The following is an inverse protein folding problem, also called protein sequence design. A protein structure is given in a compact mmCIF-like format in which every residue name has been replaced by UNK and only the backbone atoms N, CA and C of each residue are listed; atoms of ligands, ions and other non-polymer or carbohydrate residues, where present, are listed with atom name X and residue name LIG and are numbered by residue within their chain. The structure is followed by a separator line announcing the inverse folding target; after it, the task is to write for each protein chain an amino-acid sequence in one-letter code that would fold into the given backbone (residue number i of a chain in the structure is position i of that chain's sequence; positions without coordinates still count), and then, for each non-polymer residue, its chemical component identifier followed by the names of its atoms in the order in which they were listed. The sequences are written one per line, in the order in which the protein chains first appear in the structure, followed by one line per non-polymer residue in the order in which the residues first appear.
data_IF_960897275918
#
_entry.id   IF_960897275918
#
_cell.length_a   1.000
_cell.length_b   1.000
_cell.length_c   1.000
_cell.angle_alpha   90.00
_cell.angle_beta   90.00
_cell.angle_gamma   90.00
#
_symmetry.space_group_name_H-M   'P 1'
#
loop_
_entity.id
_entity.type
_entity.pdbx_description
1 polymer ?
#
# COMPACT_ATOMS: atom_id res chain seq x y z
N UNK A 1 -22.14 1.60 3.81
CA UNK A 1 -20.48 1.67 3.56
C UNK A 1 -20.19 0.69 4.36
N UNK A 2 -19.22 -0.36 4.03
CA UNK A 2 -18.70 -1.41 4.49
C UNK A 2 -16.95 -1.47 4.72
N UNK A 3 -16.40 -1.77 5.13
CA UNK A 3 -15.26 -2.09 6.17
C UNK A 3 -14.60 -3.40 5.65
N UNK A 4 -13.23 -3.38 5.27
CA UNK A 4 -12.67 -4.88 5.21
C UNK A 4 -10.97 -4.44 5.91
N UNK A 5 -10.87 -5.38 6.62
CA UNK A 5 -9.62 -4.71 7.86
C UNK A 5 -8.40 -5.68 7.04
N UNK A 6 -7.49 -5.32 6.48
CA UNK A 6 -6.09 -6.19 6.63
C UNK A 6 -5.84 -7.09 6.65
N UNK A 7 -5.80 -8.34 6.18
CA UNK A 7 -5.35 -9.16 6.48
C UNK A 7 -4.22 -9.95 7.19
N UNK A 8 -3.15 -9.36 6.59
CA UNK A 8 -1.87 -9.06 6.49
C UNK A 8 -0.89 -7.90 6.50
N UNK A 9 -0.29 -7.49 7.41
CA UNK A 9 0.86 -6.07 7.02
C UNK A 9 1.96 -6.46 7.38
N UNK A 10 3.00 -6.12 6.88
CA UNK A 10 4.46 -5.50 7.26
C UNK A 10 5.21 -4.58 6.59
N UNK A 11 6.51 -4.82 6.65
CA UNK A 11 7.70 -3.96 6.14
C UNK A 11 8.82 -4.43 6.23
N UNK A 12 9.66 -4.06 5.05
CA UNK A 12 10.65 -4.47 4.92
C UNK A 12 11.76 -3.53 5.04
N UNK A 13 12.90 -3.50 5.20
CA UNK A 13 14.39 -2.20 5.88
C UNK A 13 14.80 -3.00 4.31
N UNK A 14 15.47 -2.05 3.55
CA UNK A 14 16.01 -2.47 2.45
C UNK A 14 17.40 -2.27 3.42
N UNK A 15 18.69 -2.28 2.63
CA UNK A 15 20.29 -2.48 3.29
C UNK A 15 20.50 -0.87 2.62
N UNK A 16 21.17 -0.78 3.55
CA UNK A 16 22.31 0.83 4.08
C UNK A 16 22.87 0.62 2.32
N UNK A 17 22.78 1.61 1.29
CA UNK A 17 23.66 1.29 0.02
C UNK A 17 24.19 2.71 0.28
N UNK A 18 25.07 2.94 -0.56
CA UNK A 18 26.18 4.05 -0.78
C UNK A 18 25.57 5.20 -1.87
N UNK A 19 24.58 4.74 -2.72
CA UNK A 19 23.79 5.73 -3.10
C UNK A 19 22.12 4.80 -3.06
N UNK A 20 21.09 6.78 -3.59
CA UNK A 20 19.74 6.41 -3.85
C UNK A 20 18.97 4.82 -4.46
N UNK A 21 19.85 5.03 -5.72
CA UNK A 21 19.52 4.34 -6.56
C UNK A 21 19.54 2.80 -6.23
N UNK A 22 21.09 2.44 -6.08
CA UNK A 22 21.33 1.18 -4.93
C UNK A 22 20.61 0.79 -3.94
N UNK A 23 19.72 1.70 -3.38
CA UNK A 23 18.98 1.42 -2.05
C UNK A 23 17.92 0.89 -2.37
N UNK A 24 17.32 2.00 -3.49
CA UNK A 24 15.83 1.12 -4.34
C UNK A 24 15.86 0.07 -5.04
N UNK A 25 16.66 0.14 -5.92
CA UNK A 25 17.04 -1.39 -6.34
C UNK A 25 17.52 -2.64 -5.79
N UNK A 26 17.82 -2.61 -4.72
CA UNK A 26 17.79 -3.84 -3.39
C UNK A 26 17.02 -4.61 -3.71
N UNK A 27 17.65 -5.93 -4.26
CA UNK A 27 16.67 -7.21 -4.24
C UNK A 27 16.11 -7.89 -3.19
N UNK A 28 16.65 -7.27 -1.80
CA UNK A 28 16.05 -7.69 -0.72
C UNK A 28 16.30 -6.88 0.73
N UNK A 29 15.88 -7.11 1.70
CA UNK A 29 15.74 -6.15 2.89
C UNK A 29 15.63 -7.16 4.16
N UNK A 30 15.48 -6.37 5.16
CA UNK A 30 14.70 -7.32 6.41
C UNK A 30 13.43 -7.16 6.79
N UNK A 31 12.78 -8.55 6.74
CA UNK A 31 11.58 -8.06 6.54
C UNK A 31 10.98 -8.17 8.94
N UNK A 32 9.41 -7.33 8.61
CA UNK A 32 8.96 -7.74 9.49
C UNK A 32 7.58 -7.71 9.52
N UNK A 33 7.18 -9.29 9.06
CA UNK A 33 5.53 -9.37 9.09
C UNK A 33 4.51 -9.38 10.32
N UNK A 34 3.69 -9.61 10.25
CA UNK A 34 2.73 -9.45 11.23
C UNK A 34 1.29 -8.88 10.46
N UNK A 35 0.21 -10.27 12.25
CA UNK A 35 -0.89 -9.52 11.80
C UNK A 35 -0.99 -8.53 12.83
N UNK A 36 -2.50 -8.30 12.71
CA UNK A 36 -3.28 -6.75 13.66
C UNK A 36 -2.18 -6.97 14.63
N UNK A 37 -1.97 -5.06 15.00
CA UNK A 37 -1.06 -4.67 16.27
C UNK A 37 0.43 -4.56 15.88
N UNK A 38 1.11 -4.95 14.63
CA UNK A 38 2.38 -4.38 14.31
C UNK A 38 2.23 -3.42 13.65
N UNK A 39 3.06 -2.44 13.87
CA UNK A 39 3.74 -0.92 13.71
C UNK A 39 3.95 -1.47 12.21
N UNK A 40 3.50 -0.76 11.09
CA UNK A 40 3.90 -0.52 9.84
C UNK A 40 4.61 0.42 9.19
N UNK A 41 5.48 0.46 8.15
CA UNK A 41 6.38 1.75 8.43
C UNK A 41 7.00 1.97 6.39
N UNK A 42 6.99 3.16 6.03
CA UNK A 42 7.15 3.76 4.94
C UNK A 42 8.30 4.49 5.60
N UNK A 43 9.66 4.90 5.03
CA UNK A 43 10.48 5.67 4.91
C UNK A 43 11.56 6.43 3.86
N UNK A 44 11.86 7.41 3.74
CA UNK A 44 13.30 6.94 3.10
C UNK A 44 14.18 7.98 4.26
N UNK A 45 15.59 6.89 4.37
CA UNK A 45 16.60 7.24 5.13
C UNK A 45 17.76 7.78 4.84
N UNK A 46 18.52 8.94 5.21
CA UNK A 46 19.54 9.03 4.77
C UNK A 46 21.00 9.31 5.45
N UNK A 47 21.48 9.20 6.06
CA UNK A 47 23.00 9.24 6.79
C UNK A 47 23.92 9.82 6.55
N UNK A 48 24.75 10.92 6.57
CA UNK A 48 25.81 11.45 5.76
C UNK A 48 26.72 11.21 6.59
N UNK A 49 26.79 10.97 8.14
CA UNK A 49 27.60 10.78 9.29
C UNK A 49 28.64 9.10 9.14
N UNK A 50 27.85 8.37 8.25
CA UNK A 50 28.31 6.92 8.00
C UNK A 50 28.58 6.81 6.44
N UNK A 51 29.14 7.60 6.09
CA UNK A 51 29.56 7.08 4.72
C UNK A 51 28.69 7.41 3.41
N UNK A 52 27.41 8.27 3.64
CA UNK A 52 26.07 8.70 2.69
C UNK A 52 25.63 7.33 2.48
N UNK A 53 24.97 7.04 3.53
CA UNK A 53 23.69 5.62 3.07
C UNK A 53 22.52 6.10 3.33
N UNK A 54 21.93 5.33 2.39
CA UNK A 54 20.63 5.61 1.87
C UNK A 54 19.78 4.30 1.96
N UNK A 55 18.47 4.14 2.55
CA UNK A 55 18.13 3.34 2.66
C UNK A 55 16.38 3.56 2.29
N UNK A 56 15.71 2.39 1.68
CA UNK A 56 13.84 2.63 2.16
C UNK A 56 13.23 1.45 2.99
N UNK A 57 12.30 1.68 3.04
CA UNK A 57 11.33 1.04 4.08
C UNK A 57 10.10 1.20 3.68
N UNK A 58 9.60 -0.35 2.67
CA UNK A 58 8.29 0.14 2.03
C UNK A 58 7.68 -1.08 2.97
N UNK A 59 6.35 -0.63 2.96
CA UNK A 59 5.12 -1.26 3.57
C UNK A 59 4.21 -2.17 2.53
N UNK A 60 3.88 -3.38 3.38
CA UNK A 60 2.72 -4.42 2.31
C UNK A 60 1.99 -4.47 3.18
N UNK A 61 0.61 -4.72 2.57
CA UNK A 61 -0.79 -4.67 2.88
C UNK A 61 -1.57 -6.29 1.87
N UNK A 62 -2.05 -6.68 2.56
CA UNK A 62 -2.80 -7.96 1.94
C UNK A 62 -4.59 -8.13 2.43
N UNK A 63 -5.48 -7.86 1.73
CA UNK A 63 -6.26 -7.92 1.67
C UNK A 63 -7.04 -9.18 1.18
N UNK A 64 -7.76 -10.16 1.84
CA UNK A 64 -8.54 -11.55 1.02
C UNK A 64 -10.30 -10.49 0.81
N UNK A 65 -10.08 -10.08 -0.20
CA UNK A 65 -11.17 -9.28 -1.36
C UNK A 65 -12.23 -10.40 -1.78
N UNK A 66 -12.19 -12.03 -1.41
CA UNK A 66 -13.03 -13.42 -1.55
C UNK A 66 -14.70 -12.91 -1.14
N UNK A 67 -15.45 -12.46 -2.03
CA UNK A 67 -16.72 -12.25 -2.32
C UNK A 67 -16.85 -10.61 -2.21
N UNK A 68 -15.69 -9.81 -2.62
CA UNK A 68 -16.02 -8.31 -2.28
C UNK A 68 -16.58 -8.39 -4.29
N UNK A 69 -17.41 -7.65 -4.25
CA UNK A 69 -17.71 -6.91 -5.93
C UNK A 69 -18.02 -5.56 -6.03
N UNK A 70 -16.68 -4.87 -6.20
CA UNK A 70 -16.43 -3.98 -6.67
C UNK A 70 -17.50 -3.59 -7.48
N UNK A 71 -18.50 -2.46 -6.53
CA UNK A 71 -19.25 -1.60 -7.51
C UNK A 71 -19.20 0.09 -7.02
N UNK A 72 -17.98 0.87 -7.49
CA UNK A 72 -18.15 2.29 -7.20
C UNK A 72 -17.00 2.65 -7.04
N UNK A 73 -16.90 3.68 -5.98
CA UNK A 73 -15.21 4.13 -5.21
C UNK A 73 -15.04 3.58 -3.86
N UNK A 74 -13.81 3.37 -3.89
CA UNK A 74 -13.27 2.49 -2.86
C UNK A 74 -12.34 3.36 -2.11
N UNK A 75 -11.89 3.42 -1.25
CA UNK A 75 -10.80 3.93 -0.60
C UNK A 75 -10.19 2.98 0.43
N UNK A 76 -8.57 3.39 0.58
CA UNK A 76 -8.06 2.71 2.12
C UNK A 76 -7.81 4.05 3.09
N UNK A 77 -8.71 3.55 3.91
CA UNK A 77 -8.44 4.06 5.31
C UNK A 77 -6.96 3.52 6.25
N UNK A 78 -6.00 4.80 6.43
CA UNK A 78 -4.95 4.45 6.99
C UNK A 78 -5.23 5.17 8.25
N UNK A 79 -4.55 4.92 9.77
CA UNK A 79 -4.57 5.46 10.60
C UNK A 79 -3.01 5.37 11.12
N UNK A 80 -2.39 6.54 11.50
CA UNK A 80 -0.89 6.24 11.70
C UNK A 80 -0.59 8.15 12.32
N UNK A 81 0.70 7.84 12.52
CA UNK A 81 1.48 9.03 12.69
C UNK A 81 2.72 9.48 11.42
N UNK A 82 2.82 10.80 10.74
CA UNK A 82 3.86 11.05 10.42
C UNK A 82 4.86 11.53 11.41
N UNK A 83 6.14 11.15 11.50
CA UNK A 83 7.12 11.61 11.54
C UNK A 83 7.98 12.26 11.12
N UNK A 84 7.30 12.80 9.86
CA UNK A 84 8.02 13.70 8.94
C UNK A 84 6.78 14.00 7.65
N UNK A 85 7.16 15.16 7.00
CA UNK A 85 6.38 15.25 5.98
C UNK A 85 6.73 14.77 4.88
N UNK A 86 5.92 13.99 4.12
CA UNK A 86 5.91 13.09 2.35
C UNK A 86 4.73 12.98 2.11
N UNK A 87 5.13 12.44 0.82
CA UNK A 87 4.00 12.31 -0.06
C UNK A 87 4.03 10.38 -0.18
N UNK A 88 3.03 9.81 -0.13
CA UNK A 88 2.46 8.27 -0.10
C UNK A 88 1.92 7.93 -1.73
N UNK A 89 2.43 7.24 -2.11
CA UNK A 89 1.42 6.23 -3.06
C UNK A 89 1.29 5.07 -2.77
N UNK A 90 0.12 4.39 -3.22
CA UNK A 90 0.12 2.77 -3.24
C UNK A 90 0.08 2.45 -4.99
N UNK A 91 0.95 1.04 -5.21
CA UNK A 91 1.48 0.23 -6.01
C UNK A 91 1.45 -1.15 -5.87
N UNK A 92 0.90 -1.71 -6.96
CA UNK A 92 0.72 -3.27 -7.22
C UNK A 92 2.34 -4.10 -6.64
N UNK A 93 2.05 -4.70 -5.74
CA UNK A 93 3.12 -5.42 -5.15
C UNK A 93 2.58 -7.41 -5.86
N UNK A 94 3.44 -8.21 -5.35
CA UNK A 94 3.38 -9.74 -5.79
C UNK A 94 3.97 -10.65 -5.13
N UNK A 95 4.32 -9.29 -3.73
CA UNK A 95 5.10 -10.08 -2.74
C UNK A 95 3.53 -11.66 -1.77
N UNK A 96 4.28 -12.45 -1.43
CA UNK A 96 3.68 -13.08 -0.61
C UNK A 96 2.08 -13.74 -1.26
N UNK A 97 2.52 -14.10 -2.29
CA UNK A 97 0.93 -14.65 -3.11
C UNK A 97 0.08 -15.12 -2.58
N UNK A 98 -1.36 -14.51 -2.53
CA UNK A 98 -2.57 -15.23 -2.09
C UNK A 98 -2.89 -14.14 -0.81
N UNK A 99 -3.80 -14.59 -0.02
CA UNK A 99 -4.06 -13.76 1.15
C UNK A 99 -3.35 -13.95 2.39
N UNK A 100 -2.62 -14.91 2.58
CA UNK A 100 -1.77 -15.12 3.49
C UNK A 100 -0.62 -15.51 3.41
N UNK A 101 0.00 -15.53 2.54
CA UNK A 101 1.90 -15.33 2.42
C UNK A 101 2.64 -14.53 3.26
N UNK A 102 3.95 -15.07 3.64
CA UNK A 102 4.59 -14.62 4.73
C UNK A 102 5.41 -13.38 3.94
N UNK A 103 5.45 -11.99 4.41
CA UNK A 103 6.45 -11.20 4.13
C UNK A 103 7.65 -11.29 4.17
N UNK A 104 8.36 -11.32 3.22
CA UNK A 104 9.72 -12.17 3.21
C UNK A 104 10.71 -10.93 2.45
N UNK A 105 12.31 -11.05 3.23
CA UNK A 105 12.90 -9.84 2.66
C UNK A 105 13.19 -9.67 1.72
N UNK A 106 13.33 -10.82 0.70
CA UNK A 106 13.17 -10.90 -0.93
C UNK A 106 12.01 -10.47 -1.52
N UNK A 107 10.69 -10.25 -0.85
CA UNK A 107 9.39 -9.24 -1.20
C UNK A 107 9.96 -8.09 -1.67
N UNK A 108 11.16 -7.22 -1.02
CA UNK A 108 11.12 -6.33 -1.21
C UNK A 108 11.64 -5.18 -2.89
N UNK A 109 11.97 -6.38 -3.76
CA UNK A 109 11.78 -6.02 -4.76
C UNK A 109 10.76 -6.49 -5.62
N UNK A 110 10.22 -6.80 -4.88
CA UNK A 110 8.42 -7.60 -5.36
C UNK A 110 7.15 -6.17 -5.75
N UNK A 111 7.99 -5.27 -6.03
CA UNK A 111 6.87 -3.78 -6.06
C UNK A 111 6.81 -3.30 -7.44
N UNK A 112 5.77 -3.43 -7.94
CA UNK A 112 5.35 -2.80 -9.40
C UNK A 112 4.89 -1.47 -9.68
N UNK A 113 6.02 -0.72 -9.61
CA UNK A 113 6.23 0.62 -9.64
C UNK A 113 5.59 1.29 -10.96
N UNK A 114 5.23 0.44 -11.70
CA UNK A 114 4.05 0.69 -13.29
C UNK A 114 2.57 0.92 -13.06
N UNK A 115 2.74 -0.23 -11.78
CA UNK A 115 0.96 -0.16 -11.26
C UNK A 115 0.59 0.21 -10.46
N UNK A 116 0.28 2.18 -10.44
CA UNK A 116 -0.48 2.92 -9.42
C UNK A 116 -1.94 2.53 -9.22
N UNK A 117 -1.65 1.96 -7.54
CA UNK A 117 -3.21 2.12 -7.06
C UNK A 117 -3.73 2.84 -6.91
N UNK A 118 -3.38 4.20 -5.90
CA UNK A 118 -3.36 5.70 -5.67
C UNK A 118 -3.13 6.67 -6.36
N UNK A 119 -3.28 7.85 -6.50
CA UNK A 119 -2.88 9.24 -6.87
C UNK A 119 -1.29 9.05 -5.26
N UNK A 120 -0.37 9.94 -5.74
CA UNK A 120 0.13 10.38 -5.06
C UNK A 120 -0.42 11.21 -3.63
N UNK A 121 -0.22 11.04 -2.18
CA UNK A 121 -1.19 12.28 -1.52
C UNK A 121 -0.01 12.26 -0.08
N UNK A 122 -0.46 13.56 0.21
CA UNK A 122 0.76 14.25 1.28
C UNK A 122 0.23 13.48 2.54
N UNK A 123 0.87 12.88 3.86
CA UNK A 123 0.56 12.62 5.24
C UNK A 123 0.80 13.45 6.15
N UNK A 124 -0.18 14.64 6.39
CA UNK A 124 -0.09 15.59 7.31
C UNK A 124 -0.81 15.16 8.62
N UNK A 125 -1.29 14.39 8.88
CA UNK A 125 -2.12 14.11 9.70
C UNK A 125 -2.35 12.21 10.21
N UNK A 126 -2.93 12.04 11.35
CA UNK A 126 -2.57 10.94 12.39
C UNK A 126 -4.00 9.69 11.55
N UNK A 127 -4.75 10.42 10.12
CA UNK A 127 -5.00 9.12 9.50
C UNK A 127 -5.41 10.24 8.50
N UNK A 128 -5.72 9.15 7.48
CA UNK A 128 -6.02 9.36 5.90
C UNK A 128 -6.45 8.42 5.50
N UNK A 129 -8.16 8.78 4.27
CA UNK A 129 -8.60 7.80 3.55
C UNK A 129 -8.26 8.47 1.83
N UNK A 130 -7.53 6.89 1.51
CA UNK A 130 -6.67 7.61 -0.11
C UNK A 130 -7.98 6.81 -0.91
N UNK A 131 -8.25 7.35 -2.04
CA UNK A 131 -9.16 7.00 -2.75
C UNK A 131 -8.13 5.94 -3.59
N UNK A 132 -8.94 4.56 -4.40
CA UNK A 132 -8.19 4.07 -4.87
C UNK A 132 -8.35 4.15 -6.83
N UNK A 133 -7.70 3.54 -7.31
CA UNK A 133 -7.22 3.99 -8.95
C UNK A 133 -8.11 3.23 -9.52
N UNK A 134 -8.88 3.32 -10.75
CA UNK A 134 -9.69 1.93 -11.02
C UNK A 134 -9.07 0.71 -11.50
N UNK A 135 -7.43 0.82 -11.63
CA UNK A 135 -6.46 -0.70 -11.78
C UNK A 135 -6.91 -1.15 -10.47
N UNK A 136 -6.89 -0.33 -9.31
CA UNK A 136 -7.06 -1.43 -7.75
C UNK A 136 -8.78 -1.63 -7.47
N UNK A 137 -9.66 -0.96 -8.09
CA UNK A 137 -10.74 -1.43 -8.08
C UNK A 137 -10.97 -2.45 -9.11
N UNK A 138 -10.70 -2.75 -10.10
CA UNK A 138 -10.01 -3.94 -11.00
C UNK A 138 -9.93 -5.09 -10.22
N UNK A 139 -8.83 -5.30 -9.84
CA UNK A 139 -7.83 -6.20 -8.97
C UNK A 139 -8.43 -6.18 -7.76
N UNK A 140 -9.32 -5.76 -7.04
CA UNK A 140 -10.23 -6.17 -6.10
C UNK A 140 -11.52 -7.02 -6.62
N UNK A 141 -11.85 -6.17 -7.68
CA UNK A 141 -13.38 -7.51 -7.91
C UNK A 141 -12.98 -8.71 -8.60
N UNK A 142 -11.97 -8.85 -9.46
CA UNK A 142 -11.47 -9.80 -10.24
C UNK A 142 -10.85 -10.58 -9.48
N UNK A 143 -9.78 -10.58 -8.35
CA UNK A 143 -8.96 -11.58 -7.77
C UNK A 143 -9.56 -11.99 -6.11
N UNK A 144 -9.47 -12.95 -5.91
CA UNK A 144 -9.50 -13.47 -4.21
C UNK A 144 -9.11 -12.73 -3.04
N UNK A 145 -7.84 -12.18 -3.52
CA UNK A 145 -6.91 -10.84 -3.09
C UNK A 145 -6.64 -9.95 -3.54
N UNK A 146 -6.20 -8.87 -2.55
CA UNK A 146 -5.73 -7.27 -3.21
C UNK A 146 -4.57 -7.33 -2.09
N UNK A 147 -3.64 -6.73 -3.27
CA UNK A 147 -2.00 -6.60 -2.84
C UNK A 147 -1.85 -5.13 -2.77
N UNK A 148 -1.24 -4.66 -1.86
CA UNK A 148 -1.10 -2.90 -2.25
C UNK A 148 0.20 -2.57 -1.36
N UNK A 149 1.03 -2.27 -1.65
CA UNK A 149 2.36 -1.70 -1.51
C UNK A 149 2.50 -0.31 -0.90
N UNK A 150 2.67 0.54 -0.04
CA UNK A 150 2.69 1.73 0.22
C UNK A 150 4.41 2.06 -0.03
N UNK A 151 4.97 3.01 -0.69
CA UNK A 151 5.84 3.77 -0.85
C UNK A 151 6.20 4.97 -0.65
N UNK A 152 7.01 5.80 -0.57
CA UNK A 152 7.17 7.61 -0.14
C UNK A 152 7.58 7.56 -2.32
N UNK A 153 7.07 8.42 -2.14
CA UNK A 153 6.77 9.70 -3.38
C UNK A 153 8.24 9.21 -4.13
N UNK A 154 9.64 9.54 -3.33
CA UNK A 154 10.54 9.17 -4.22
C UNK A 154 11.01 7.92 -4.60
N UNK A 155 11.06 7.29 -3.56
CA UNK A 155 11.30 5.75 -4.33
C UNK A 155 10.50 5.18 -5.35
N UNK A 156 8.77 6.14 -5.33
CA UNK A 156 8.16 5.46 -6.76
C UNK A 156 8.75 6.43 -7.77
N UNK A 157 8.60 7.58 -8.00
CA UNK A 157 10.04 8.30 -9.17
C UNK A 157 11.09 8.37 -9.64
N UNK A 158 11.51 7.62 -8.65
CA UNK A 158 13.00 7.31 -9.16
C UNK A 158 13.72 8.85 -9.07
N UNK A 159 13.41 9.16 -7.89
CA UNK A 159 14.25 11.22 -7.66
C UNK A 159 14.82 10.98 -6.92
N UNK A 160 16.50 11.16 -6.75
CA UNK A 160 17.08 11.84 -5.89
C UNK A 160 16.40 12.92 -5.18
N UNK A 161 16.31 12.80 -4.21
CA UNK A 161 15.98 14.03 -3.15
C UNK A 161 17.27 14.50 -3.00
N UNK A 162 17.09 16.50 -3.04
CA UNK A 162 18.63 17.39 -2.69
C UNK A 162 19.12 16.27 -1.40
N UNK A 163 19.99 16.38 -1.59
CA UNK A 163 20.81 16.77 -0.16
C UNK A 163 21.23 17.67 0.17
N UNK A 164 19.78 18.03 1.02
CA UNK A 164 20.42 19.04 2.02
C UNK A 164 21.56 19.15 2.72
N UNK A 165 22.40 20.63 2.76
CA UNK A 165 23.21 20.84 2.87
C UNK A 165 24.25 19.96 4.33
N UNK A 166 23.00 19.43 5.25
CA UNK A 166 23.62 18.94 6.61
C UNK A 166 23.31 18.16 7.19
N UNK A 167 22.85 16.87 7.57
CA UNK A 167 22.37 16.14 8.99
C UNK A 167 22.02 14.81 8.05
N UNK A 168 21.10 13.65 8.66
CA UNK A 168 20.62 13.21 8.71
C UNK A 168 18.64 13.28 8.02
N UNK A 169 18.51 12.69 7.30
CA UNK A 169 17.26 12.84 6.60
C UNK A 169 16.41 11.46 6.68
N UNK A 170 15.17 11.86 7.55
CA UNK A 170 14.54 10.59 7.75
C UNK A 170 12.84 10.64 7.89
N UNK A 171 12.28 10.35 6.63
CA UNK A 171 11.01 11.37 6.24
C UNK A 171 9.98 9.79 6.04
N UNK A 172 9.02 9.96 6.80
CA UNK A 172 8.33 8.22 6.68
C UNK A 172 7.02 8.79 7.43
N UNK A 173 6.11 7.72 7.89
CA UNK A 173 5.19 7.08 7.74
C UNK A 173 4.83 6.05 8.99
N UNK A 174 5.08 5.99 10.57
CA UNK A 174 4.33 4.53 10.73
C UNK A 174 2.84 4.63 11.14
N UNK A 175 2.79 3.51 10.66
CA UNK A 175 1.09 2.85 10.68
C UNK A 175 0.82 2.43 11.97
N UNK A 176 -0.01 2.83 12.67
CA UNK A 176 -1.13 2.49 13.60
C UNK A 176 -2.19 1.19 13.45
N UNK A 177 -2.89 1.01 14.22
CA UNK A 177 -3.86 0.13 14.04
C UNK A 177 -4.83 -0.17 13.09
N UNK A 178 -5.28 0.94 12.51
CA UNK A 178 -5.80 0.80 11.60
C UNK A 178 -5.78 0.63 10.17
N UNK A 179 -6.44 -0.51 9.71
CA UNK A 179 -5.48 -0.31 8.26
C UNK A 179 -6.95 -1.46 7.30
N UNK A 180 -7.78 -0.49 6.27
CA UNK A 180 -8.83 -1.21 5.59
C UNK A 180 -8.84 -0.38 4.38
N UNK A 181 -9.79 -1.75 3.72
CA UNK A 181 -10.46 -0.88 2.98
C UNK A 181 -11.87 -0.48 2.71
N UNK A 182 -12.38 0.79 2.57
CA UNK A 182 -13.93 0.96 2.84
C UNK A 182 -14.53 1.17 1.30
N UNK A 183 -15.54 0.63 1.33
CA UNK A 183 -16.43 0.66 0.09
C UNK A 183 -17.44 0.70 0.25
N UNK A 184 -18.74 0.98 -1.27
CA UNK A 184 -19.84 0.87 -0.85
C UNK A 184 -20.08 -0.30 -1.42
N UNK A 185 -21.24 -0.93 -0.91
CA UNK A 185 -21.65 -2.11 -1.58
C UNK A 185 -22.80 -1.50 -2.44
N UNK A 186 -22.44 -1.08 -3.39
CA UNK A 186 -23.62 -0.79 -4.51
C UNK A 186 -24.18 -1.63 -4.87
N UNK A 187 -25.67 -1.59 -5.07
CA UNK A 187 -26.67 -2.94 -5.01
C UNK A 187 -26.38 -4.36 -5.13
N UNK A 188 -26.48 -4.99 -4.90
CA UNK A 188 -26.39 -6.91 -5.40
C UNK A 188 -25.14 -6.98 -5.68
N UNK A 189 -24.28 -7.40 -4.26
CA UNK A 189 -23.20 -7.50 -4.24
C UNK A 189 -22.74 -9.45 -4.64
N UNK A 190 -23.76 -9.75 -5.38
CA UNK A 190 -23.62 -11.06 -6.29
C UNK A 190 -23.99 -11.05 -7.51
N UNK A 191 -23.22 -12.10 -8.13
CA UNK A 191 -24.12 -12.35 -9.76
C UNK A 191 -25.27 -12.99 -9.29
N UNK A 192 -26.10 -12.45 -10.36
CA UNK A 192 -27.33 -13.11 -10.18
C UNK A 192 -27.23 -13.89 -11.46
N UNK A 193 -27.51 -14.99 -11.55
CA UNK A 193 -27.82 -16.18 -12.52
C UNK A 193 -26.71 -15.52 -13.72
N UNK A 194 -25.42 -15.34 -13.32
CA UNK A 194 -24.19 -15.13 -13.85
C UNK A 194 -24.36 -13.81 -14.72
N UNK A 195 -25.15 -12.93 -14.38
CA UNK A 195 -24.93 -11.76 -14.98
C UNK A 195 -24.19 -10.37 -13.59
N UNK A 196 -23.14 -9.84 -14.20
CA UNK A 196 -22.44 -9.40 -13.00
C UNK A 196 -23.46 -7.61 -12.88
N UNK A 197 -22.99 -7.61 -11.45
CA UNK A 197 -23.70 -6.75 -10.94
C UNK A 197 -23.52 -5.07 -11.54
N UNK A 198 -22.88 -5.25 -11.77
CA UNK A 198 -22.55 -4.23 -12.99
C UNK A 198 -24.12 -3.63 -14.09
N UNK A 199 -23.97 -4.90 -14.55
CA UNK A 199 -25.44 -4.79 -15.48
C UNK A 199 -26.24 -5.50 -14.54
N UNK A 200 -27.31 -4.78 -13.80
CA UNK A 200 -28.04 -5.11 -12.85
C UNK A 200 -28.85 -4.03 -13.17
N UNK A 201 -29.24 -2.90 -14.03
CA UNK A 201 -29.70 -1.36 -13.85
C UNK A 201 -30.97 -1.31 -12.32
N UNK A 202 -31.59 -2.45 -12.79
CA UNK A 202 -32.79 -2.07 -12.12
C UNK A 202 -33.43 -3.87 -11.01
N UNK A 203 -33.81 -3.90 -9.87
CA UNK A 203 -34.20 -5.07 -9.50
C UNK A 203 -35.91 -4.70 -9.11
N UNK A 204 -36.83 -4.19 -9.56
CA UNK A 204 -38.45 -4.69 -9.35
C UNK A 204 -38.74 -5.31 -8.24
N UNK A 205 -38.51 -4.78 -6.52
CA UNK A 205 -39.77 -5.04 -5.49
C UNK A 205 -40.81 -5.21 -6.08
N UNK A 206 -41.49 -6.38 -6.46
CA UNK A 206 -42.69 -6.50 -6.21
C UNK A 206 -43.34 -6.61 -5.23
N UNK A 207 -43.74 -5.56 -4.49
CA UNK A 207 -44.72 -5.63 -2.93
C UNK A 207 -45.59 -7.10 -2.89
#
# INVERSE_FOLDING_TARGET
MAYLNVNRKGFITGPNESSQSAARDAESGTATDGTSGTQTAIQYYFNQGRGNTHRYIRAFLHFDTSGISAGGSMTLDITGAAFAHGNVIGVKHTAGEGTGGEIIGDDFNNVDFATSYTASTEWTTTGMSIELSAAAVTAISDDDHFNIALVGIEDYNDTEEPLEESGNISRGIDFDSTLRLQYSTGGYGHKVAGVASASIAEVSTVA
#
